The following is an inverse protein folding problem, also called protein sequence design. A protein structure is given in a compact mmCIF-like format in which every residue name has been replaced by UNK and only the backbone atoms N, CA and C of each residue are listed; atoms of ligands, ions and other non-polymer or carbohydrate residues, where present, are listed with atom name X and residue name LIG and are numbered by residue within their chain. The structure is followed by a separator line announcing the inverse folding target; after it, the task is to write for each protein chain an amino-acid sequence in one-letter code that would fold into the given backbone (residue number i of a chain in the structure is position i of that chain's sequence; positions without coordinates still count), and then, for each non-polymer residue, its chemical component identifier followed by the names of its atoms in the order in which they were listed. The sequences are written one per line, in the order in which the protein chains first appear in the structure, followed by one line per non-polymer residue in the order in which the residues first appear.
data_IF_891348701952
#
_entry.id   IF_891348701952
#
_cell.length_a   1.000
_cell.length_b   1.000
_cell.length_c   1.000
_cell.angle_alpha   90.00
_cell.angle_beta   90.00
_cell.angle_gamma   90.00
#
_symmetry.space_group_name_H-M   'P 1'
#
loop_
_entity.id
_entity.type
_entity.pdbx_description
1 polymer ?
#
# COMPACT_ATOMS: atom_id res chain seq x y z
N UNK A 1 12.27 11.73 -66.12
CA UNK A 1 12.07 12.95 -66.50
C UNK A 1 10.49 12.71 -66.68
N UNK A 2 9.95 11.55 -66.80
CA UNK A 2 8.16 11.48 -67.39
C UNK A 2 7.73 12.05 -66.18
N UNK A 3 7.95 11.47 -64.92
CA UNK A 3 7.17 11.94 -63.59
C UNK A 3 6.70 13.51 -63.57
N UNK A 4 8.01 14.32 -63.63
CA UNK A 4 7.77 15.30 -63.60
C UNK A 4 6.73 16.31 -64.54
N UNK A 5 6.87 15.73 -65.38
CA UNK A 5 6.00 16.59 -66.39
C UNK A 5 4.61 16.40 -66.20
N UNK A 6 3.74 14.82 -65.60
CA UNK A 6 2.62 15.02 -65.33
C UNK A 6 2.13 15.48 -64.19
N UNK A 7 3.07 15.74 -63.16
CA UNK A 7 2.99 16.62 -62.12
C UNK A 7 2.35 17.90 -62.29
N UNK A 8 3.24 18.45 -63.29
CA UNK A 8 2.59 19.98 -62.97
C UNK A 8 1.47 20.45 -64.34
N UNK A 9 0.79 19.22 -65.13
CA UNK A 9 -0.20 19.07 -65.38
C UNK A 9 -1.59 18.92 -64.29
N UNK A 10 -1.54 18.74 -62.93
CA UNK A 10 -2.55 18.22 -62.43
C UNK A 10 -2.78 19.68 -61.64
N UNK A 11 -4.04 19.73 -61.32
CA UNK A 11 -5.02 20.35 -60.31
C UNK A 11 -4.10 20.66 -59.47
N UNK A 12 -4.15 22.33 -58.61
CA UNK A 12 -3.97 22.61 -57.07
C UNK A 12 -4.11 21.37 -56.31
N UNK A 13 -5.35 21.38 -56.75
CA UNK A 13 -5.72 20.13 -55.19
C UNK A 13 -5.00 18.66 -55.41
N UNK A 14 -5.35 18.23 -57.07
CA UNK A 14 -4.66 16.94 -56.71
C UNK A 14 -2.71 16.82 -56.31
N UNK A 15 -2.04 17.75 -56.81
CA UNK A 15 -0.84 17.77 -55.40
C UNK A 15 -0.92 18.25 -54.46
N UNK A 16 -1.59 18.89 -53.69
CA UNK A 16 -2.10 18.76 -52.29
C UNK A 16 -2.31 17.47 -52.16
N UNK A 17 -2.99 16.47 -52.31
CA UNK A 17 -3.10 15.21 -52.09
C UNK A 17 -1.55 14.21 -52.52
N UNK A 18 -1.29 14.19 -53.39
CA UNK A 18 -0.10 14.25 -53.38
C UNK A 18 1.37 14.77 -52.54
N UNK A 19 1.25 15.48 -51.98
CA UNK A 19 1.77 15.88 -50.58
C UNK A 19 1.68 15.19 -49.69
N UNK A 20 0.11 15.50 -49.14
CA UNK A 20 -0.33 14.70 -48.09
C UNK A 20 0.27 13.29 -47.91
N UNK A 21 -0.08 12.92 -48.84
CA UNK A 21 0.22 11.16 -49.28
C UNK A 21 1.73 10.77 -48.46
N UNK A 22 2.33 11.42 -49.57
CA UNK A 22 3.67 11.39 -49.24
C UNK A 22 4.27 11.90 -47.77
N UNK A 23 3.84 13.23 -47.67
CA UNK A 23 4.17 12.99 -45.80
C UNK A 23 3.41 12.01 -45.24
N UNK A 24 2.57 11.40 -44.94
CA UNK A 24 1.75 10.80 -44.46
C UNK A 24 2.71 9.33 -44.63
N UNK A 25 3.25 8.93 -45.72
CA UNK A 25 4.09 7.95 -46.15
C UNK A 25 5.90 7.97 -45.34
N UNK A 26 5.88 9.19 -45.30
CA UNK A 26 6.91 9.41 -44.59
C UNK A 26 6.78 9.54 -43.29
N UNK A 27 5.72 9.96 -42.43
CA UNK A 27 5.43 9.65 -41.36
C UNK A 27 5.22 8.12 -41.31
N UNK A 28 5.26 7.70 -42.09
CA UNK A 28 4.72 5.87 -41.69
C UNK A 28 6.45 5.42 -41.94
N UNK A 29 6.62 5.93 -42.03
CA UNK A 29 8.14 5.42 -42.80
C UNK A 29 9.36 5.45 -41.25
N UNK A 30 9.03 7.05 -40.50
CA UNK A 30 10.03 7.24 -39.36
C UNK A 30 8.82 6.97 -37.97
N UNK A 31 8.05 6.51 -38.79
CA UNK A 31 7.02 5.22 -37.50
C UNK A 31 7.52 4.14 -37.98
N UNK A 32 9.13 4.15 -37.22
CA UNK A 32 9.80 2.72 -37.82
C UNK A 32 8.49 2.18 -36.21
N UNK A 33 8.24 0.65 -36.49
CA UNK A 33 8.11 -0.09 -35.12
C UNK A 33 9.22 -0.39 -34.65
N UNK A 34 9.23 -0.15 -33.41
CA UNK A 34 10.74 -0.69 -32.66
C UNK A 34 10.42 -2.22 -33.01
N UNK A 35 11.67 -2.48 -33.27
CA UNK A 35 11.94 -3.64 -33.99
C UNK A 35 12.28 -4.33 -32.39
N UNK A 36 11.47 -5.47 -32.35
CA UNK A 36 11.34 -6.24 -30.86
C UNK A 36 12.22 -6.84 -31.54
N UNK A 37 13.60 -6.88 -31.19
CA UNK A 37 15.09 -7.77 -31.70
C UNK A 37 15.83 -6.96 -30.58
N UNK A 38 16.34 -7.92 -30.02
CA UNK A 38 17.00 -7.56 -28.17
C UNK A 38 16.40 -7.16 -27.57
N UNK A 39 15.78 -7.61 -26.49
CA UNK A 39 15.80 -7.40 -25.16
C UNK A 39 17.43 -6.74 -25.14
N UNK A 40 17.14 -5.61 -24.46
CA UNK A 40 18.57 -4.72 -23.80
C UNK A 40 17.90 -5.81 -22.45
N UNK A 41 19.26 -6.47 -21.81
CA UNK A 41 19.07 -6.99 -20.74
C UNK A 41 18.50 -5.63 -19.97
N UNK A 42 17.18 -5.58 -19.14
CA UNK A 42 16.57 -4.79 -18.45
C UNK A 42 17.33 -5.17 -17.26
N UNK A 43 17.81 -4.28 -16.92
CA UNK A 43 18.47 -4.16 -15.35
C UNK A 43 17.69 -4.74 -14.57
N UNK A 44 17.04 -5.89 -14.36
CA UNK A 44 15.96 -6.40 -13.45
C UNK A 44 16.41 -6.58 -11.94
N UNK A 45 15.56 -5.96 -11.32
CA UNK A 45 15.89 -6.66 -9.71
C UNK A 45 14.25 -6.71 -9.17
N UNK A 46 14.77 -8.36 -8.95
CA UNK A 46 13.57 -9.02 -8.26
C UNK A 46 13.46 -8.75 -6.64
N UNK A 47 12.40 -8.82 -5.78
CA UNK A 47 12.63 -8.49 -4.64
C UNK A 47 11.18 -9.33 -3.68
N UNK A 48 11.48 -10.05 -2.99
CA UNK A 48 10.37 -10.86 -2.09
C UNK A 48 10.36 -10.93 -0.44
N UNK A 49 9.14 -10.96 -0.30
CA UNK A 49 9.05 -10.72 1.09
C UNK A 49 9.45 -9.78 2.20
N UNK A 50 10.82 -9.79 3.07
CA UNK A 50 11.00 -8.72 3.74
C UNK A 50 12.19 -7.91 3.04
N UNK A 51 12.58 -8.60 2.14
CA UNK A 51 13.78 -7.81 1.14
C UNK A 51 12.92 -6.85 0.45
N UNK A 52 11.18 -6.27 0.50
CA UNK A 52 10.82 -5.40 -0.24
C UNK A 52 11.13 -4.31 0.37
N UNK A 53 10.90 -4.40 1.85
CA UNK A 53 11.48 -3.26 2.27
C UNK A 53 12.88 -2.25 2.61
N UNK A 54 13.31 -2.07 1.56
CA UNK A 54 14.62 -2.16 1.25
C UNK A 54 14.69 -0.25 1.25
N UNK A 55 15.98 0.46 1.28
CA UNK A 55 15.76 1.64 1.13
C UNK A 55 15.14 2.31 -0.03
N UNK A 56 15.30 2.08 -1.05
CA UNK A 56 14.78 2.31 -2.32
C UNK A 56 13.07 2.41 -1.89
N UNK A 57 12.50 0.98 -1.75
CA UNK A 57 11.04 0.83 -1.45
C UNK A 57 10.70 1.93 -0.43
N UNK A 58 11.46 2.02 0.79
CA UNK A 58 11.08 2.98 2.10
C UNK A 58 10.99 4.61 0.90
N UNK A 59 11.60 5.01 -0.01
CA UNK A 59 11.55 6.64 -0.03
C UNK A 59 10.43 6.82 -0.83
N UNK A 60 9.81 5.70 -1.70
CA UNK A 60 8.85 6.03 -2.90
C UNK A 60 7.49 5.10 -2.12
N UNK A 61 7.47 4.86 -0.66
CA UNK A 61 6.07 3.98 -0.04
C UNK A 61 5.01 4.86 0.12
N UNK A 62 5.57 6.66 0.58
CA UNK A 62 4.49 7.08 0.74
C UNK A 62 3.91 8.00 -0.52
N UNK A 63 4.28 7.59 -1.49
CA UNK A 63 3.99 7.96 -3.31
C UNK A 63 2.57 6.86 -3.56
N UNK A 64 2.77 5.86 -2.86
CA UNK A 64 1.58 4.60 -3.09
C UNK A 64 0.72 4.35 -2.05
N UNK A 65 0.71 4.71 -0.67
CA UNK A 65 0.13 4.06 0.16
C UNK A 65 -0.07 5.36 1.54
N UNK A 66 0.69 6.92 1.77
CA UNK A 66 0.30 7.69 2.22
C UNK A 66 -1.41 8.33 1.63
N UNK A 67 -2.23 8.54 2.58
CA UNK A 67 -3.12 9.48 2.92
C UNK A 67 -3.61 10.26 3.97
N UNK A 68 -3.40 11.32 4.11
CA UNK A 68 -3.83 12.39 5.10
C UNK A 68 -5.30 12.11 5.59
N UNK A 69 -5.69 11.96 5.11
CA UNK A 69 -7.44 12.12 5.43
C UNK A 69 -7.70 10.84 5.85
N UNK A 70 -6.97 9.76 5.52
CA UNK A 70 -7.72 8.46 5.81
C UNK A 70 -6.78 8.41 7.20
N UNK A 71 -5.58 8.86 7.75
CA UNK A 71 -5.12 8.81 8.88
C UNK A 71 -5.00 9.40 9.57
N UNK A 72 -5.65 10.92 9.45
CA UNK A 72 -6.68 11.52 10.55
C UNK A 72 -7.87 11.00 10.88
N UNK A 73 -8.75 10.24 10.18
CA UNK A 73 -9.91 9.92 10.08
C UNK A 73 -9.75 8.90 11.48
N UNK A 74 -8.69 7.88 10.97
CA UNK A 74 -8.13 6.49 11.84
C UNK A 74 -8.08 6.97 12.88
N UNK A 75 -6.88 7.57 13.32
CA UNK A 75 -6.42 8.08 14.37
C UNK A 75 -7.86 9.12 15.16
N UNK A 76 -8.73 9.97 14.59
CA UNK A 76 -9.03 10.29 15.55
C UNK A 76 -10.64 9.38 15.32
N UNK A 77 -10.91 8.29 14.95
CA UNK A 77 -12.23 7.04 15.45
C UNK A 77 -11.38 6.37 16.38
N UNK A 78 -9.80 6.31 16.80
CA UNK A 78 -9.43 5.37 17.52
C UNK A 78 -9.50 6.27 18.79
N UNK A 79 -9.30 7.71 18.88
CA UNK A 79 -9.34 8.56 20.15
C UNK A 79 -10.38 8.24 20.38
N UNK A 80 -11.83 8.67 19.85
CA UNK A 80 -13.30 8.63 20.16
C UNK A 80 -13.65 7.91 20.94
N UNK A 81 -13.11 6.10 20.43
CA UNK A 81 -13.94 4.83 21.02
C UNK A 81 -13.04 4.19 21.83
N UNK A 82 -11.73 4.69 22.19
CA UNK A 82 -10.63 3.89 23.21
C UNK A 82 -10.98 4.89 24.54
N UNK A 83 -11.49 6.00 24.67
CA UNK A 83 -11.11 6.75 25.82
C UNK A 83 -9.57 6.91 25.91
N UNK A 84 -9.12 7.59 25.10
CA UNK A 84 -7.67 7.93 25.09
C UNK A 84 -7.09 9.46 26.06
N UNK A 85 -6.63 9.17 27.27
CA UNK A 85 -5.87 10.22 28.22
C UNK A 85 -4.99 10.50 27.94
N UNK A 86 -3.96 11.36 28.67
CA UNK A 86 -2.92 11.82 29.07
C UNK A 86 -2.09 10.51 29.54
N UNK A 87 -2.27 9.68 29.87
CA UNK A 87 -1.67 8.77 30.44
C UNK A 87 -1.59 7.55 29.50
N UNK A 88 -2.12 7.71 28.50
CA UNK A 88 -2.16 6.48 27.40
C UNK A 88 -0.53 6.25 26.54
N UNK A 89 -0.25 5.15 26.60
CA UNK A 89 1.08 4.79 26.00
C UNK A 89 0.18 4.04 24.45
N UNK A 90 0.93 4.07 23.23
CA UNK A 90 0.67 3.87 22.08
C UNK A 90 2.08 2.85 21.58
N UNK A 91 1.85 1.45 21.06
CA UNK A 91 2.64 0.85 20.19
C UNK A 91 1.96 0.91 18.59
N UNK A 92 2.30 1.49 17.60
CA UNK A 92 2.53 1.29 16.42
C UNK A 92 2.96 0.04 15.98
N UNK A 93 2.40 -1.16 15.36
CA UNK A 93 3.35 -2.02 14.52
C UNK A 93 2.84 -1.73 13.48
N UNK A 94 4.48 -2.05 12.63
CA UNK A 94 4.43 -1.79 11.00
C UNK A 94 4.35 -0.53 10.73
N UNK A 95 4.87 -0.24 11.24
CA UNK A 95 4.97 1.46 12.13
C UNK A 95 5.41 2.08 10.60
N UNK A 96 5.85 1.33 9.64
CA UNK A 96 6.41 2.00 8.06
C UNK A 96 7.06 3.28 8.50
N UNK A 97 6.90 4.31 7.45
CA UNK A 97 7.14 5.80 7.76
C UNK A 97 6.91 6.35 8.49
N UNK A 98 6.00 6.15 9.71
CA UNK A 98 5.86 6.69 10.87
C UNK A 98 4.51 7.81 11.32
N UNK A 99 4.02 7.68 10.07
CA UNK A 99 2.72 8.80 9.81
C UNK A 99 1.94 8.85 11.00
N UNK A 100 1.62 7.48 11.50
CA UNK A 100 0.76 7.25 12.13
C UNK A 100 1.16 7.50 13.97
N UNK A 101 2.65 7.04 13.90
CA UNK A 101 3.16 7.71 15.01
C UNK A 101 3.60 9.49 15.45
N UNK A 102 3.64 9.69 14.36
CA UNK A 102 3.26 11.66 14.12
C UNK A 102 1.95 12.13 14.42
N UNK A 103 1.54 11.63 14.05
CA UNK A 103 -0.22 12.18 14.21
C UNK A 103 -0.62 11.70 15.72
N UNK A 104 -0.15 10.49 16.23
CA UNK A 104 -0.66 9.99 17.59
C UNK A 104 0.45 11.31 18.65
N UNK A 105 1.60 11.53 18.58
CA UNK A 105 2.58 12.20 19.04
C UNK A 105 2.28 13.68 18.85
N UNK A 106 1.56 14.40 18.06
CA UNK A 106 1.45 15.88 17.97
C UNK A 106 0.11 15.94 18.83
N UNK A 107 -0.56 15.15 18.90
CA UNK A 107 -1.73 15.04 20.26
C UNK A 107 -0.97 15.33 21.36
N UNK A 108 0.11 15.22 21.39
CA UNK A 108 0.66 15.05 22.91
C UNK A 108 0.41 13.48 24.09
N UNK A 109 0.46 12.15 22.88
CA UNK A 109 0.33 11.04 23.02
C UNK A 109 1.89 10.62 23.31
N UNK A 110 2.33 9.21 24.21
CA UNK A 110 3.11 8.79 24.74
C UNK A 110 3.11 7.95 23.21
N UNK A 111 4.11 7.32 22.25
CA UNK A 111 4.53 6.49 21.18
C UNK A 111 5.40 6.21 20.98
N UNK A 112 5.28 4.74 20.48
CA UNK A 112 6.63 4.21 19.97
C UNK A 112 6.12 3.33 18.92
N UNK A 113 6.77 3.15 17.29
CA UNK A 113 6.65 2.43 16.41
C UNK A 113 7.60 2.00 16.47
N UNK A 114 7.01 0.77 15.68
CA UNK A 114 7.84 -0.64 15.90
C UNK A 114 7.48 -1.46 14.03
N UNK A 115 8.94 -1.31 13.30
CA UNK A 115 8.94 -1.70 12.02
C UNK A 115 10.01 -3.21 12.12
N UNK A 116 9.88 -4.36 11.50
CA UNK A 116 10.48 -5.20 11.25
C UNK A 116 12.16 -4.60 10.30
N UNK A 117 11.52 -3.81 9.27
CA UNK A 117 12.27 -3.20 8.28
C UNK A 117 13.21 -2.06 9.12
N UNK A 118 14.45 -2.57 9.02
CA UNK A 118 15.30 -1.15 9.30
C UNK A 118 15.40 0.05 8.52
N UNK A 119 15.19 -0.44 6.89
CA UNK A 119 15.15 0.75 5.95
C UNK A 119 13.56 1.76 6.67
N UNK A 120 12.71 1.08 6.72
CA UNK A 120 11.42 1.76 7.21
C UNK A 120 11.72 2.87 8.37
N UNK A 121 12.60 2.17 9.48
CA UNK A 121 12.62 2.62 10.66
C UNK A 121 13.54 4.15 10.62
N UNK A 122 14.59 3.56 9.70
CA UNK A 122 15.55 4.33 9.14
C UNK A 122 14.64 5.88 8.46
N UNK A 123 14.08 5.86 7.53
CA UNK A 123 12.80 6.69 6.88
C UNK A 123 12.17 7.16 8.05
N UNK A 124 11.57 6.65 8.87
CA UNK A 124 10.32 6.58 9.71
C UNK A 124 11.42 8.12 10.83
N UNK A 125 12.54 7.67 11.00
CA UNK A 125 13.57 8.92 11.79
C UNK A 125 13.57 9.73 11.05
N UNK A 126 13.96 9.69 9.99
CA UNK A 126 14.60 10.75 8.82
C UNK A 126 12.76 12.14 8.71
N UNK A 127 11.93 11.40 8.42
CA UNK A 127 10.53 11.92 8.22
C UNK A 127 10.42 12.76 9.70
N UNK A 128 10.67 12.41 10.98
CA UNK A 128 9.94 12.68 12.12
C UNK A 128 11.20 12.19 13.37
N UNK A 129 12.36 13.23 13.27
CA UNK A 129 13.36 12.86 14.25
C UNK A 129 13.04 13.33 15.56
N UNK A 130 11.67 13.34 16.16
CA UNK A 130 11.49 13.92 17.68
C UNK A 130 10.65 12.56 17.96
N UNK A 131 10.00 11.66 17.06
CA UNK A 131 9.42 10.12 17.18
C UNK A 131 10.28 9.17 17.96
N UNK A 132 9.60 8.17 18.39
CA UNK A 132 10.29 6.98 19.07
C UNK A 132 10.12 5.94 17.90
N UNK A 133 10.98 5.39 17.60
CA UNK A 133 10.72 3.79 16.44
C UNK A 133 11.64 2.83 17.14
N UNK A 134 11.85 2.22 16.91
CA UNK A 134 12.66 0.65 16.94
C UNK A 134 12.38 0.05 15.63
N UNK A 135 13.61 -0.79 15.38
CA UNK A 135 13.95 -1.86 14.39
C UNK A 135 13.40 -3.24 15.20
N UNK A 136 12.35 -4.13 14.73
CA UNK A 136 12.16 -5.62 15.60
C UNK A 136 10.88 -6.01 14.90
N UNK A 137 10.91 -7.48 15.15
CA UNK A 137 10.07 -8.29 14.90
C UNK A 137 8.66 -8.91 16.27
N UNK A 138 7.69 -8.41 15.50
CA UNK A 138 6.07 -8.09 16.81
C UNK A 138 6.34 -9.54 16.96
N UNK A 139 6.58 -10.39 16.40
CA UNK A 139 6.52 -12.27 16.74
C UNK A 139 7.41 -12.84 17.67
N UNK A 140 8.31 -11.65 18.08
CA UNK A 140 9.16 -12.17 19.38
C UNK A 140 8.71 -11.29 20.57
N UNK A 141 8.12 -12.30 21.14
CA UNK A 141 7.60 -12.00 22.62
C UNK A 141 8.29 -10.85 23.83
N UNK A 142 9.73 -10.69 23.46
CA UNK A 142 11.02 -10.16 24.17
C UNK A 142 11.08 -9.04 23.77
N UNK A 143 10.28 -8.44 22.89
CA UNK A 143 10.50 -6.95 22.50
C UNK A 143 10.11 -5.67 23.43
N UNK A 144 9.11 -6.08 23.88
CA UNK A 144 8.83 -5.74 24.67
C UNK A 144 8.30 -5.99 25.91
N UNK A 145 8.22 -5.46 27.47
CA UNK A 145 7.99 -5.92 28.71
C UNK A 145 6.37 -5.91 28.93
N UNK A 146 6.10 -6.92 29.25
CA UNK A 146 4.40 -6.83 29.90
C UNK A 146 3.76 -5.72 30.29
N UNK A 147 2.86 -5.55 30.02
CA UNK A 147 1.48 -4.30 30.67
C UNK A 147 2.19 -3.14 29.89
N UNK A 148 3.50 -2.62 28.94
CA UNK A 148 3.82 -1.48 28.72
C UNK A 148 3.25 -0.86 28.13
N UNK A 149 2.29 -1.22 27.31
CA UNK A 149 1.10 -0.17 26.19
C UNK A 149 -0.18 0.04 26.81
N UNK A 150 -0.88 0.88 26.67
CA UNK A 150 -2.57 0.80 26.85
C UNK A 150 -2.90 0.60 25.45
N UNK A 151 -2.61 0.84 24.42
CA UNK A 151 -3.29 1.12 23.11
C UNK A 151 -1.88 0.44 22.15
N UNK A 152 -2.49 -0.73 21.35
CA UNK A 152 -1.50 -1.51 20.12
C UNK A 152 -2.46 -0.99 19.10
N UNK A 153 -1.82 -0.19 18.00
CA UNK A 153 -2.13 -0.19 16.04
C UNK A 153 -1.63 -1.19 15.76
N UNK A 154 -2.57 -2.04 14.65
CA UNK A 154 -1.78 -2.29 13.58
C UNK A 154 -2.89 -2.45 12.46
N UNK A 155 -1.79 -1.25 11.35
CA UNK A 155 -2.73 -0.39 10.70
C UNK A 155 -2.21 -1.57 9.34
N UNK A 156 -3.41 -0.66 8.38
CA UNK A 156 -2.73 -1.11 6.71
C UNK A 156 -3.13 -1.94 6.90
N UNK A 157 -2.15 -2.89 5.68
CA UNK A 157 -1.79 -4.10 5.89
C UNK A 157 -1.41 -5.37 6.39
N UNK A 158 -0.34 -4.60 7.74
CA UNK A 158 0.27 -5.29 8.20
C UNK A 158 0.15 -6.48 9.30
N UNK A 159 -1.49 -6.97 9.15
CA UNK A 159 -2.04 -7.64 10.02
C UNK A 159 -2.31 -9.31 8.82
N UNK A 160 -2.21 -8.93 7.71
CA UNK A 160 -2.03 -9.71 6.71
C UNK A 160 -0.24 -10.44 6.29
N UNK A 161 0.50 -9.46 6.49
CA UNK A 161 1.85 -10.17 6.30
C UNK A 161 2.27 -11.19 7.06
N UNK A 162 2.12 -11.13 8.61
CA UNK A 162 2.11 -12.00 9.40
C UNK A 162 1.66 -13.29 9.31
N UNK A 163 2.28 -14.34 9.44
CA UNK A 163 2.29 -15.91 8.81
C UNK A 163 1.82 -16.70 10.49
N UNK A 164 2.31 -15.81 11.46
CA UNK A 164 1.75 -16.77 12.70
C UNK A 164 0.79 -15.50 13.91
N UNK A 165 -0.53 -15.55 13.46
CA UNK A 165 -1.29 -14.13 14.19
C UNK A 165 -1.46 -14.65 15.30
N UNK A 166 -1.63 -16.06 15.56
CA UNK A 166 -1.28 -16.06 17.09
C UNK A 166 -0.44 -15.95 17.88
N UNK A 167 0.72 -15.88 17.35
CA UNK A 167 1.70 -15.54 18.01
C UNK A 167 1.68 -13.67 18.30
N UNK A 168 1.83 -13.22 17.35
CA UNK A 168 1.05 -11.96 17.39
C UNK A 168 -0.13 -10.91 18.62
N UNK A 169 -1.05 -11.96 18.38
CA UNK A 169 -2.42 -11.84 19.17
C UNK A 169 -1.66 -12.14 20.68
N UNK A 170 -1.22 -13.33 21.02
CA UNK A 170 -0.96 -13.23 22.15
C UNK A 170 0.49 -12.59 23.03
N UNK A 171 1.56 -12.05 21.74
CA UNK A 171 2.11 -10.99 22.13
C UNK A 171 1.60 -9.61 22.50
N UNK A 172 0.36 -9.34 21.89
CA UNK A 172 -0.38 -7.92 22.07
C UNK A 172 -1.01 -8.07 23.12
N UNK A 173 -1.53 -9.56 23.95
CA UNK A 173 -2.49 -10.03 24.61
C UNK A 173 -0.94 -9.64 26.52
N UNK A 174 -0.08 -9.77 26.25
CA UNK A 174 1.21 -9.68 26.97
C UNK A 174 1.84 -8.39 27.38
N UNK A 175 1.74 -7.80 26.04
CA UNK A 175 2.62 -5.86 26.26
C UNK A 175 1.11 -5.20 26.80
N UNK A 176 -0.22 -5.27 26.20
CA UNK A 176 -0.71 -4.63 26.71
C UNK A 176 -1.05 -4.41 28.48
N UNK A 177 -1.81 -3.41 28.93
CA UNK A 177 -2.32 -3.56 30.18
C UNK A 177 -3.78 -3.63 29.95
N UNK A 178 -4.04 -4.48 31.25
CA UNK A 178 -5.33 -4.68 32.08
C UNK A 178 -6.16 -3.61 31.28
N UNK A 179 -7.36 -3.84 30.56
CA UNK A 179 -8.07 -3.10 30.17
C UNK A 179 -8.13 -1.85 29.04
N UNK A 180 -6.47 -2.12 28.44
CA UNK A 180 -6.22 -1.86 26.99
C UNK A 180 -6.94 -2.76 25.83
N UNK A 181 -6.42 -1.75 24.80
CA UNK A 181 -7.04 -1.56 23.60
C UNK A 181 -6.05 -2.09 22.75
N UNK A 182 -6.47 -3.08 21.62
CA UNK A 182 -5.57 -3.57 20.05
C UNK A 182 -6.80 -3.21 19.32
N UNK A 183 -6.35 -2.21 18.51
CA UNK A 183 -6.65 -2.26 16.84
C UNK A 183 -6.06 -2.51 16.03
N UNK A 184 -7.06 -3.09 15.28
CA UNK A 184 -6.39 -3.93 14.08
C UNK A 184 -7.36 -3.60 12.61
N UNK A 185 -6.53 -3.16 11.38
CA UNK A 185 -7.09 -2.53 10.00
C UNK A 185 -7.20 -4.29 9.70
N UNK A 186 -8.51 -4.32 8.86
CA UNK A 186 -9.02 -5.61 8.21
C UNK A 186 -9.83 -4.63 7.25
N UNK A 187 -9.80 -5.97 6.07
CA UNK A 187 -10.39 -6.11 4.87
C UNK A 187 -11.33 -7.03 3.82
N UNK A 188 -12.17 -6.86 3.85
CA UNK A 188 -13.11 -7.63 3.13
C UNK A 188 -12.05 -8.38 1.80
N UNK A 189 -11.34 -9.30 1.99
CA UNK A 189 -10.63 -10.10 0.51
C UNK A 189 -11.06 -10.10 -0.61
N UNK A 190 -11.99 -9.85 -0.80
CA UNK A 190 -12.97 -10.38 -2.20
C UNK A 190 -13.39 -8.66 -2.85
N UNK A 191 -13.61 -7.70 -2.15
CA UNK A 191 -13.75 -6.46 -2.42
C UNK A 191 -12.82 -5.40 -2.61
N UNK A 192 -12.21 -5.37 -1.44
CA UNK A 192 -11.46 -3.93 -1.23
C UNK A 192 -10.34 -3.98 -2.02
N UNK A 193 -9.81 -2.61 -2.02
CA UNK A 193 -8.87 -1.96 -3.48
C UNK A 193 -7.52 -2.10 -2.70
N UNK A 194 -6.42 -3.23 -2.99
CA UNK A 194 -5.12 -2.89 -2.50
C UNK A 194 -4.48 -1.81 -2.32
N UNK A 195 -4.53 -0.65 -3.56
CA UNK A 195 -4.29 0.53 -3.81
C UNK A 195 -5.36 1.84 -4.45
N UNK A 196 -5.53 2.68 -3.41
CA UNK A 196 -6.31 3.51 -3.19
C UNK A 196 -5.68 4.75 -2.63
N UNK A 197 -6.37 5.77 -2.87
CA UNK A 197 -6.43 6.99 -4.01
C UNK A 197 -5.57 7.53 -4.11
N UNK A 198 -4.14 7.40 -2.86
CA UNK A 198 -2.91 8.07 -3.34
C UNK A 198 -2.66 8.32 -4.60
N UNK A 199 -2.63 7.27 -5.63
CA UNK A 199 -2.54 7.53 -7.05
C UNK A 199 -3.36 8.18 -7.98
N UNK A 200 -4.29 8.23 -7.35
CA UNK A 200 -5.67 9.16 -8.35
C UNK A 200 -6.22 10.16 -6.96
N UNK A 201 -6.19 11.22 -7.18
CA UNK A 201 -6.86 12.16 -5.77
C UNK A 201 -8.04 12.38 -6.60
N UNK A 202 -8.66 12.34 -7.96
CA UNK A 202 -10.03 12.74 -8.66
C UNK A 202 -10.53 11.40 -8.23
N UNK A 203 -10.26 10.39 -7.73
CA UNK A 203 -10.92 9.07 -7.54
C UNK A 203 -11.78 9.04 -5.88
N UNK A 204 -12.45 9.63 -5.41
CA UNK A 204 -13.05 9.37 -4.59
C UNK A 204 -14.01 8.08 -4.37
N UNK A 205 -14.08 7.29 -5.02
CA UNK A 205 -14.97 6.28 -5.14
C UNK A 205 -14.09 5.05 -5.31
N UNK A 206 -13.66 4.02 -5.13
CA UNK A 206 -13.18 2.60 -5.72
C UNK A 206 -14.32 2.25 -6.78
N UNK A 207 -13.30 2.03 -8.22
CA UNK A 207 -14.11 0.76 -9.07
C UNK A 207 -14.40 -0.05 -8.46
N UNK A 208 -14.29 -1.10 -7.44
CA UNK A 208 -14.00 -1.89 -7.45
C UNK A 208 -15.47 -2.27 -6.82
N UNK A 209 -16.30 -1.24 -6.01
CA UNK A 209 -17.45 -1.07 -5.90
C UNK A 209 -18.52 -1.33 -7.18
N UNK A 210 -18.48 -1.05 -7.91
CA UNK A 210 -19.12 -0.67 -9.22
C UNK A 210 -18.37 -2.09 -10.47
N UNK A 211 -17.69 -2.47 -10.19
CA UNK A 211 -17.24 -3.88 -10.48
C UNK A 211 -17.71 -5.14 -10.92
N UNK A 212 -18.12 -5.86 -11.85
CA UNK A 212 -18.78 -6.73 -11.48
C UNK A 212 -18.01 -8.04 -11.18
N UNK A 213 -16.57 -7.77 -11.89
CA UNK A 213 -15.53 -8.86 -11.09
C UNK A 213 -14.67 -8.27 -10.57
N UNK A 214 -13.65 -8.85 -9.96
CA UNK A 214 -12.55 -7.89 -9.37
C UNK A 214 -11.61 -7.20 -10.29
N UNK A 215 -10.99 -6.13 -10.29
CA UNK A 215 -10.04 -5.56 -10.83
C UNK A 215 -8.97 -5.83 -10.10
N UNK A 216 -7.85 -6.38 -10.35
CA UNK A 216 -6.67 -7.21 -10.18
C UNK A 216 -5.76 -5.96 -10.65
N UNK A 217 -5.62 -5.05 -11.22
CA UNK A 217 -4.08 -4.67 -11.87
C UNK A 217 -4.68 -3.36 -11.75
N UNK A 218 -3.80 -2.64 -11.15
CA UNK A 218 -3.45 -0.96 -11.17
C UNK A 218 -2.21 -0.35 -11.59
N UNK A 219 -2.33 0.42 -12.39
CA UNK A 219 -1.58 1.26 -13.14
C UNK A 219 -1.54 2.77 -12.92
N UNK A 220 -0.17 3.11 -12.24
CA UNK A 220 -0.06 4.67 -12.78
C UNK A 220 1.20 5.51 -12.84
N UNK A 221 0.98 6.15 -13.42
CA UNK A 221 2.30 7.03 -14.43
C UNK A 221 2.58 8.16 -13.08
N UNK A 222 3.73 7.92 -12.59
CA UNK A 222 4.52 9.04 -11.78
C UNK A 222 5.59 9.90 -12.40
N UNK A 223 6.04 10.88 -11.82
CA UNK A 223 7.29 11.67 -12.57
C UNK A 223 8.40 11.12 -13.00
N UNK A 224 8.73 10.08 -12.03
CA UNK A 224 9.85 9.42 -11.90
C UNK A 224 9.63 7.77 -12.57
N UNK A 225 8.90 7.28 -12.35
CA UNK A 225 8.63 5.88 -12.52
C UNK A 225 6.93 5.72 -13.20
N UNK A 226 6.87 4.42 -14.00
CA UNK A 226 5.39 3.92 -13.85
C UNK A 226 5.74 2.81 -12.94
N UNK A 227 4.14 2.98 -12.46
CA UNK A 227 4.02 2.09 -11.33
C UNK A 227 2.55 0.89 -11.81
N UNK A 228 3.23 -0.05 -11.76
CA UNK A 228 1.45 -1.24 -11.93
C UNK A 228 1.60 -2.13 -10.87
N UNK A 229 0.48 -2.43 -10.23
CA UNK A 229 -0.03 -3.50 -9.54
C UNK A 229 -0.79 -4.80 -10.31
N UNK A 230 -0.39 -5.83 -9.31
CA UNK A 230 -1.29 -6.89 -9.61
C UNK A 230 -1.81 -7.50 -8.40
N UNK A 231 -3.03 -7.88 -7.90
CA UNK A 231 -3.32 -8.42 -6.36
C UNK A 231 -4.50 -9.89 -7.15
N UNK A 232 -3.74 -10.98 -7.22
CA UNK A 232 -4.09 -12.41 -6.92
C UNK A 232 -4.74 -13.29 -5.87
N UNK A 233 -6.33 -13.11 -5.92
CA UNK A 233 -6.61 -13.56 -4.64
C UNK A 233 -6.82 -14.95 -4.69
N UNK A 234 -5.88 -15.96 -3.91
CA UNK A 234 -6.54 -17.64 -3.95
C UNK A 234 -7.15 -18.19 -2.70
N UNK A 235 -9.13 -18.21 -3.28
CA UNK A 235 -9.35 -18.54 -2.20
C UNK A 235 -9.95 -19.93 -1.96
N UNK A 236 -8.99 -20.78 -2.59
CA UNK A 236 -9.02 -22.10 -1.46
C UNK A 236 -7.59 -21.93 -0.59
N UNK A 237 -6.91 -21.21 -0.16
CA UNK A 237 -5.92 -21.34 1.03
C UNK A 237 -6.09 -19.86 1.22
N UNK A 238 -6.89 -19.35 1.38
CA UNK A 238 -7.07 -17.89 1.41
C UNK A 238 -5.44 -16.81 1.57
N UNK A 239 -5.10 -17.03 0.31
CA UNK A 239 -3.75 -15.92 0.20
C UNK A 239 -4.10 -15.34 -0.76
N UNK A 240 -3.08 -14.43 -1.19
CA UNK A 240 -3.08 -13.59 -2.08
C UNK A 240 -1.25 -13.01 -2.38
N UNK A 241 -1.10 -13.29 -3.84
CA UNK A 241 0.05 -12.68 -4.00
C UNK A 241 0.14 -11.37 -4.68
N UNK A 242 0.32 -10.62 -4.44
CA UNK A 242 0.78 -8.83 -4.48
C UNK A 242 1.67 -8.68 -5.16
N UNK A 243 1.76 -8.41 -6.59
CA UNK A 243 2.98 -7.93 -7.66
C UNK A 243 3.03 -6.77 -7.91
N UNK A 244 4.61 -6.19 -7.60
CA UNK A 244 4.17 -4.76 -8.48
C UNK A 244 5.73 -4.51 -9.29
N UNK A 245 5.34 -3.38 -9.80
CA UNK A 245 6.23 -3.65 -11.32
C UNK A 245 6.61 -2.32 -10.87
N UNK A 246 7.65 -1.63 -11.23
CA UNK A 246 8.50 -0.06 -10.92
C UNK A 246 9.20 0.03 -12.41
N UNK A 247 8.79 0.40 -13.17
CA UNK A 247 9.64 0.95 -14.40
C UNK A 247 10.34 2.24 -14.33
N UNK A 248 11.18 2.87 -13.95
CA UNK A 248 12.19 4.02 -13.81
C UNK A 248 12.24 4.63 -14.81
N UNK A 249 12.23 6.22 -15.30
CA UNK A 249 12.85 6.91 -16.41
C UNK A 249 14.26 6.49 -17.17
N UNK A 250 14.97 6.34 -16.18
CA UNK A 250 16.49 5.78 -16.37
C UNK A 250 16.21 4.12 -17.34
N UNK A 251 15.13 3.74 -17.12
CA UNK A 251 15.16 2.16 -17.58
C UNK A 251 15.53 1.38 -16.56
N UNK A 252 16.16 1.56 -15.28
CA UNK A 252 15.74 0.13 -14.51
C UNK A 252 14.28 -0.15 -13.96
N UNK A 253 14.48 -1.47 -14.27
CA UNK A 253 12.61 -2.39 -13.42
C UNK A 253 13.12 -3.04 -12.05
N UNK A 254 12.39 -2.67 -11.09
CA UNK A 254 12.01 -3.26 -10.15
C UNK A 254 10.85 -3.77 -10.42
N UNK A 255 10.37 -5.14 -9.81
CA UNK A 255 9.12 -6.26 -9.73
C UNK A 255 9.66 -6.77 -7.97
N UNK A 256 9.01 -6.57 -7.56
CA UNK A 256 8.25 -7.28 -6.00
C UNK A 256 7.10 -7.55 -6.06
N UNK A 257 7.26 -9.07 -5.33
CA UNK A 257 6.62 -10.08 -4.75
C UNK A 257 6.49 -10.24 -3.63
N UNK A 258 4.69 -9.54 -3.22
CA UNK A 258 4.56 -9.98 -1.72
C UNK A 258 3.19 -11.26 -1.31
N UNK A 259 3.56 -12.29 -0.17
CA UNK A 259 2.45 -13.41 -0.30
C UNK A 259 1.26 -12.65 1.20
N UNK A 260 0.41 -12.41 0.92
CA UNK A 260 -0.71 -12.01 1.96
C UNK A 260 -1.65 -13.15 2.28
N UNK A 261 -1.54 -12.97 3.87
CA UNK A 261 -2.39 -14.52 4.52
C UNK A 261 -3.96 -13.74 4.70
N UNK A 262 -4.77 -13.78 3.16
CA UNK A 262 -5.86 -12.99 3.09
C UNK A 262 -7.06 -13.86 3.65
N UNK A 263 -6.91 -14.42 5.17
CA UNK A 263 -8.39 -14.80 6.26
C UNK A 263 -9.57 -13.56 6.10
N UNK A 264 -10.49 -14.33 5.91
CA UNK A 264 -11.87 -13.37 6.66
C UNK A 264 -11.94 -12.67 7.41
N UNK A 265 -12.71 -11.47 7.40
CA UNK A 265 -12.83 -10.64 8.73
C UNK A 265 -12.92 -11.51 9.83
N UNK A 266 -14.00 -12.68 9.98
CA UNK A 266 -14.14 -13.22 11.04
C UNK A 266 -13.04 -14.16 11.39
N UNK A 267 -12.51 -14.70 10.93
CA UNK A 267 -11.69 -15.99 11.13
C UNK A 267 -10.85 -14.94 11.82
N UNK A 268 -9.71 -13.98 11.24
CA UNK A 268 -8.78 -12.96 12.25
C UNK A 268 -9.51 -12.42 13.94
N UNK A 269 -10.60 -11.93 13.48
CA UNK A 269 -11.50 -11.87 14.46
C UNK A 269 -11.58 -13.19 15.74
N UNK A 270 -12.05 -13.80 15.21
CA UNK A 270 -11.82 -15.21 16.08
C UNK A 270 -10.52 -15.37 16.84
N UNK A 271 -9.60 -15.23 16.36
CA UNK A 271 -7.75 -15.60 16.78
C UNK A 271 -7.83 -14.66 17.32
N UNK A 272 -8.44 -13.02 17.34
CA UNK A 272 -7.96 -12.44 18.55
C UNK A 272 -8.65 -13.08 19.77
N UNK A 273 -9.78 -13.32 20.05
CA UNK A 273 -11.03 -13.93 20.88
C UNK A 273 -10.26 -15.05 21.35
N UNK A 274 -9.61 -15.79 20.47
CA UNK A 274 -8.92 -16.89 21.60
C UNK A 274 -7.58 -16.45 22.06
N UNK A 275 -6.97 -15.68 21.53
CA UNK A 275 -5.71 -14.96 22.96
C UNK A 275 -6.92 -14.54 23.57
N UNK A 276 -7.91 -14.15 23.77
CA UNK A 276 -8.70 -13.60 25.24
C UNK A 276 -8.81 -11.79 24.81
N UNK A 277 -9.08 -11.12 23.60
CA UNK A 277 -9.77 -10.30 23.51
C UNK A 277 -11.33 -10.26 23.40
N UNK A 278 -11.33 -9.13 23.23
CA UNK A 278 -12.83 -9.19 23.73
C UNK A 278 -13.16 -7.71 22.53
N UNK A 279 -14.09 -7.71 21.07
CA UNK A 279 -14.52 -7.00 20.17
C UNK A 279 -15.55 -5.96 20.96
N UNK A 280 -15.14 -4.80 20.92
CA UNK A 280 -15.58 -3.50 21.39
C UNK A 280 -16.36 -2.76 20.24
N UNK A 281 -15.46 -2.86 19.20
CA UNK A 281 -16.17 -1.77 18.38
C UNK A 281 -15.79 -2.29 16.56
N UNK A 282 -16.30 -2.64 15.82
CA UNK A 282 -16.10 -2.38 14.22
C UNK A 282 -16.19 -0.91 13.61
N UNK A 283 -15.58 -0.05 13.24
CA UNK A 283 -15.42 1.10 12.16
C UNK A 283 -15.43 0.91 11.05
N UNK A 284 -16.44 1.45 10.02
CA UNK A 284 -16.21 1.16 8.46
C UNK A 284 -15.63 2.24 7.92
N UNK A 285 -14.29 2.28 7.10
CA UNK A 285 -13.48 3.40 6.67
C UNK A 285 -13.61 4.06 5.43
N UNK A 286 -15.38 3.77 5.04
CA UNK A 286 -16.06 4.60 4.10
C UNK A 286 -16.03 6.08 4.06
N UNK A 287 -16.49 6.68 5.42
CA UNK A 287 -15.95 7.74 5.60
C UNK A 287 -14.99 8.17 5.35
N UNK A 288 -13.57 7.80 4.98
CA UNK A 288 -12.43 8.30 4.78
C UNK A 288 -12.07 8.05 2.95
N UNK A 289 -12.95 7.42 2.35
CA UNK A 289 -13.31 6.76 1.06
C UNK A 289 -12.80 5.34 1.25
N UNK A 290 -11.97 4.42 2.02
CA UNK A 290 -11.92 2.96 1.67
C UNK A 290 -13.04 2.29 2.20
N UNK A 291 -13.59 1.70 1.03
CA UNK A 291 -14.89 0.63 1.03
C UNK A 291 -13.99 -0.51 1.22
N UNK A 292 -15.10 -1.21 1.84
CA UNK A 292 -14.98 -2.49 2.37
C UNK A 292 -13.47 -2.97 3.28
N UNK A 293 -13.26 -1.79 4.20
CA UNK A 293 -12.29 -1.87 4.75
C UNK A 293 -12.76 -1.45 6.27
N UNK A 294 -11.78 -1.56 7.39
CA UNK A 294 -12.91 -1.20 8.93
C UNK A 294 -11.43 -1.16 9.45
N UNK A 295 -11.95 -0.50 10.76
CA UNK A 295 -10.91 -0.78 12.43
C UNK A 295 -11.93 -2.09 12.74
N UNK A 296 -10.78 -2.70 13.48
CA UNK A 296 -11.80 -3.54 14.79
C UNK A 296 -10.74 -3.02 15.90
N UNK A 297 -11.62 -2.87 16.76
CA UNK A 297 -11.34 -2.44 18.47
C UNK A 297 -11.70 -3.71 19.19
N UNK A 298 -10.42 -4.13 19.49
CA UNK A 298 -10.38 -5.27 20.72
C UNK A 298 -9.96 -4.90 21.99
N UNK A 299 -10.25 -4.87 23.37
CA UNK A 299 -9.91 -5.01 24.98
C UNK A 299 -9.20 -5.88 24.85
N UNK A 300 -8.11 -5.93 25.94
CA UNK A 300 -8.16 -6.79 27.11
C UNK A 300 -8.60 -6.32 28.37
N UNK A 301 -9.49 -7.73 28.94
CA UNK A 301 -10.28 -7.80 29.70
C UNK A 301 -9.33 -7.52 31.74
#
# INVERSE_FOLDING_TARGET
MKFIKGFDKLSNYCKILVFLSLFLVLILIFKTPKREGYEQLEKYVMKKGDDIYDELYSDIYDLLVYNDLKNDYEITKIVDKTGVGNDSVFLDVGSGTGHHVKLLSDKGLKVTGIDKSSAMVKKAHTNFPDCKFVTGDVLNTDVFNNGSFTHITCMYFSIYYLHDRHQFFNNCMEWLKPGGFLIVHLVNPDKFDPILPPGNPLQIVSAQKYAKERITTTKITFNEFVYTSNFNLNKQNNTATFEEKFKFNNGKIRKQEQLLHMDSLEVIANEAKDAGFVLRNKINLVGCAYVFQYLYIFSRE
#
